data_IF_864213090786
#
_entry.id   IF_864213090786
#
_cell.length_a   1.000
_cell.length_b   1.000
_cell.length_c   1.000
_cell.angle_alpha   90.00
_cell.angle_beta   90.00
_cell.angle_gamma   90.00
#
_symmetry.space_group_name_H-M   'P 1'
#
loop_
_entity.id
_entity.type
_entity.pdbx_description
1 polymer ?
#
# COMPACT_ATOMS: atom_id res chain seq x y z
N UNK A 1 -9.09 -16.43 0.45
CA UNK A 1 -9.15 -15.33 0.04
C UNK A 1 -7.56 -14.65 -0.48
N UNK A 2 -7.36 -14.56 -1.73
CA UNK A 2 -6.14 -14.10 -2.41
C UNK A 2 -5.91 -12.61 -2.55
N UNK A 3 -5.72 -11.89 -1.46
CA UNK A 3 -5.65 -10.43 -0.94
C UNK A 3 -4.24 -10.61 -1.90
N UNK A 4 -4.02 -9.46 -3.05
CA UNK A 4 -2.57 -8.91 -3.86
C UNK A 4 -1.43 -9.16 -2.55
N UNK A 5 -0.23 -8.71 -3.36
CA UNK A 5 0.59 -8.65 -1.93
C UNK A 5 0.92 -7.00 -1.68
N UNK A 6 0.18 -7.20 -0.20
CA UNK A 6 -0.08 -5.51 0.57
C UNK A 6 1.13 -4.87 0.10
N UNK A 7 1.47 -3.60 0.28
CA UNK A 7 2.20 -2.62 0.45
C UNK A 7 2.50 -2.35 1.90
N UNK A 8 3.01 -1.91 2.56
CA UNK A 8 3.39 -1.64 3.73
C UNK A 8 3.12 -0.56 4.15
N UNK A 9 1.88 -0.60 5.22
CA UNK A 9 1.36 0.52 5.47
C UNK A 9 1.94 1.81 5.90
N UNK A 10 3.28 1.33 6.66
CA UNK A 10 3.81 2.88 6.48
C UNK A 10 4.73 3.44 5.56
N UNK A 11 5.65 2.77 4.92
CA UNK A 11 6.65 3.35 3.81
C UNK A 11 5.77 3.31 2.51
N UNK A 12 4.69 2.46 2.19
CA UNK A 12 3.93 2.05 1.16
C UNK A 12 4.81 1.27 0.04
N UNK A 13 5.89 0.84 0.38
CA UNK A 13 6.79 -0.27 -0.33
C UNK A 13 6.33 -1.45 -0.68
N UNK A 14 6.55 -2.30 -1.47
CA UNK A 14 5.99 -3.56 -1.85
C UNK A 14 7.28 -4.59 -1.07
N UNK A 15 8.58 -4.03 -0.65
CA UNK A 15 9.29 -5.08 -0.21
C UNK A 15 8.60 -6.24 1.01
N UNK A 16 8.81 -6.94 1.25
CA UNK A 16 9.24 -8.52 1.75
C UNK A 16 9.63 -8.30 3.27
N UNK A 17 8.90 -6.83 4.19
CA UNK A 17 8.87 -7.04 5.34
C UNK A 17 7.03 -7.33 5.53
N UNK A 18 7.01 -7.25 7.17
CA UNK A 18 6.01 -7.23 8.56
C UNK A 18 5.95 -5.28 8.90
N UNK A 19 4.86 -5.21 8.03
CA UNK A 19 4.70 -3.63 8.63
C UNK A 19 4.44 -3.21 9.86
N UNK A 20 4.28 -4.08 10.49
CA UNK A 20 3.91 -4.20 11.86
C UNK A 20 5.27 -3.53 12.74
N UNK A 21 6.49 -4.13 11.95
CA UNK A 21 7.75 -3.87 12.82
C UNK A 21 8.54 -2.87 11.48
N UNK A 22 7.70 -1.83 10.98
CA UNK A 22 8.34 -1.08 9.63
C UNK A 22 8.38 0.08 10.76
N UNK A 23 10.05 0.64 10.91
CA UNK A 23 10.12 2.23 12.03
C UNK A 23 10.63 3.06 10.51
N UNK A 24 10.21 2.71 9.55
CA UNK A 24 10.60 3.80 8.33
C UNK A 24 9.90 4.99 8.77
N UNK A 25 10.76 6.30 8.39
CA UNK A 25 10.42 7.47 8.49
C UNK A 25 9.96 8.11 7.28
N UNK A 26 10.47 7.82 6.21
CA UNK A 26 10.02 8.01 4.68
C UNK A 26 9.40 6.74 3.79
N UNK A 27 8.57 7.53 2.95
CA UNK A 27 8.05 6.16 1.82
C UNK A 27 9.25 5.35 1.21
N UNK A 28 8.90 4.99 0.65
CA UNK A 28 9.74 3.44 -0.39
C UNK A 28 10.64 4.45 -1.31
N UNK A 29 10.09 5.96 -2.11
CA UNK A 29 10.83 6.53 -2.94
C UNK A 29 11.68 8.18 -1.90
N UNK A 30 11.83 7.86 -0.90
CA UNK A 30 12.62 8.65 0.01
C UNK A 30 11.79 10.13 -0.28
N UNK A 31 11.12 10.69 -1.51
CA UNK A 31 10.87 11.96 -1.31
C UNK A 31 9.65 12.39 -0.22
N UNK A 32 8.92 11.55 0.54
CA UNK A 32 8.08 11.68 1.52
C UNK A 32 8.17 11.35 2.87
N UNK A 33 7.54 12.05 3.86
CA UNK A 33 7.57 11.43 4.96
C UNK A 33 6.38 10.56 5.07
N UNK A 34 6.60 9.43 5.99
CA UNK A 34 5.78 8.44 6.73
C UNK A 34 4.75 9.17 7.22
N UNK A 35 3.55 9.11 7.12
CA UNK A 35 2.50 9.83 7.52
C UNK A 35 2.07 9.02 8.69
N UNK A 36 2.21 7.70 8.86
CA UNK A 36 1.93 6.93 9.82
C UNK A 36 3.06 6.28 10.64
N UNK A 37 2.65 5.34 11.23
CA UNK A 37 3.89 4.65 11.91
C UNK A 37 3.36 3.94 12.82
N UNK A 38 4.17 2.62 13.55
CA UNK A 38 3.40 1.58 14.10
C UNK A 38 4.20 1.26 15.49
N UNK A 39 2.80 1.46 16.17
CA UNK A 39 3.13 1.20 17.71
C UNK A 39 2.35 -0.25 18.68
N UNK A 40 3.24 -1.30 18.68
CA UNK A 40 2.56 -2.36 18.93
C UNK A 40 2.30 -3.02 17.70
N UNK A 41 1.04 -3.37 17.96
CA UNK A 41 -0.21 -3.99 16.97
C UNK A 41 -1.26 -3.05 16.34
N UNK A 42 -0.68 -1.63 16.16
CA UNK A 42 -1.73 -0.46 16.01
C UNK A 42 -0.94 0.30 15.05
N UNK A 43 -1.75 0.63 14.17
CA UNK A 43 -1.10 1.29 13.28
C UNK A 43 -1.69 2.76 13.19
N UNK A 44 -0.90 4.03 13.82
CA UNK A 44 -0.97 5.64 13.77
C UNK A 44 -0.90 6.00 12.60
N UNK A 45 -1.63 7.67 13.04
CA UNK A 45 -0.85 8.68 12.22
C UNK A 45 -0.23 8.98 12.92
N UNK A 46 1.17 9.80 12.44
CA UNK A 46 2.40 10.34 13.17
C UNK A 46 1.82 11.60 13.87
N UNK A 47 1.63 12.48 13.41
CA UNK A 47 1.00 14.00 13.82
C UNK A 47 -0.32 13.75 14.89
N UNK A 48 -1.36 13.07 14.75
CA UNK A 48 -2.41 13.19 15.70
C UNK A 48 -2.50 12.12 16.27
N UNK A 49 -1.55 10.84 16.63
CA UNK A 49 -1.92 9.29 17.09
C UNK A 49 -3.23 8.45 16.73
N UNK A 50 -3.79 8.74 15.93
CA UNK A 50 -4.90 8.41 15.35
C UNK A 50 -4.82 7.35 15.25
N UNK A 51 -6.01 6.20 15.50
CA UNK A 51 -5.69 4.96 15.06
C UNK A 51 -6.45 4.55 14.00
N UNK A 52 -5.41 3.77 12.65
CA UNK A 52 -5.98 3.72 11.66
C UNK A 52 -6.54 1.99 11.70
N UNK A 53 -7.51 1.89 10.57
CA UNK A 53 -7.69 0.42 10.01
C UNK A 53 -6.83 0.08 9.36
N UNK A 54 -6.17 -1.39 10.57
CA UNK A 54 -5.26 -2.07 9.42
C UNK A 54 -5.62 -2.53 8.08
N UNK A 55 -7.48 -3.81 8.48
CA UNK A 55 -7.73 -3.93 7.25
C UNK A 55 -8.34 -3.30 6.23
N UNK A 56 -8.20 -2.12 6.18
CA UNK A 56 -8.42 -0.99 5.52
C UNK A 56 -7.48 -0.59 4.89
N UNK A 57 -6.41 -0.77 5.08
CA UNK A 57 -4.88 -0.33 4.21
C UNK A 57 -4.57 -1.67 3.25
N UNK A 58 -5.57 -2.85 3.92
CA UNK A 58 -5.18 -4.07 2.81
C UNK A 58 -5.80 -4.40 1.87
N UNK A 59 -5.29 -5.39 0.37
CA UNK A 59 -6.06 -5.28 -0.53
C UNK A 59 -7.23 -5.71 -0.97
N UNK A 60 -7.78 -6.22 0.96
CA UNK A 60 -9.51 -6.89 0.44
C UNK A 60 -9.87 -5.60 0.87
N UNK A 61 -9.34 -4.01 1.60
CA UNK A 61 -10.31 -3.30 2.25
C UNK A 61 -10.87 -4.09 3.79
N UNK A 62 -11.21 -3.13 4.26
CA UNK A 62 -12.43 -3.31 5.38
C UNK A 62 -14.16 -2.70 5.05
N UNK A 63 -14.72 -3.85 4.91
CA UNK A 63 -16.29 -3.29 4.91
C UNK A 63 -16.93 -3.06 6.23
N UNK A 64 -16.43 -3.33 7.21
CA UNK A 64 -16.79 -2.74 8.95
C UNK A 64 -17.41 -1.39 8.89
N UNK A 65 -18.88 -0.81 8.81
CA UNK A 65 -18.90 0.55 8.99
C UNK A 65 -18.89 1.08 10.77
N UNK A 66 -18.49 0.07 11.28
CA UNK A 66 -18.43 0.49 12.45
C UNK A 66 -17.25 1.55 13.42
N UNK A 67 -16.38 1.57 12.38
CA UNK A 67 -15.27 2.24 12.39
C UNK A 67 -14.96 3.44 11.10
N UNK A 68 -15.33 3.72 10.61
CA UNK A 68 -15.35 4.53 9.24
C UNK A 68 -14.85 5.46 9.52
N UNK A 69 -14.76 6.30 10.57
CA UNK A 69 -13.82 7.46 10.57
C UNK A 69 -12.00 7.05 11.06
N UNK A 70 -11.73 5.77 10.87
CA UNK A 70 -10.53 4.53 10.95
C UNK A 70 -10.43 4.49 9.68
N UNK A 71 -11.02 4.63 8.40
CA UNK A 71 -10.45 4.19 7.25
C UNK A 71 -10.15 5.11 6.19
N UNK A 72 -8.74 6.07 7.09
CA UNK A 72 -8.41 6.89 6.38
C UNK A 72 -6.73 6.42 5.64
N UNK A 73 -6.47 6.74 4.51
CA UNK A 73 -5.12 6.23 4.12
C UNK A 73 -3.88 6.44 4.85
N UNK A 74 -3.15 5.21 4.89
CA UNK A 74 -2.08 5.36 6.11
C UNK A 74 -0.84 6.12 5.09
N UNK A 75 -1.08 6.36 3.84
CA UNK A 75 0.16 7.21 2.97
C UNK A 75 -0.20 8.94 2.23
N UNK A 76 -1.34 9.17 2.87
CA UNK A 76 -1.79 10.49 1.83
C UNK A 76 -3.10 11.20 3.22
N UNK A 77 -3.58 10.05 3.94
CA UNK A 77 -4.24 10.70 4.96
C UNK A 77 -5.98 10.98 3.93
N UNK A 78 -6.26 10.16 2.68
CA UNK A 78 -7.38 10.12 2.41
C UNK A 78 -8.33 9.41 3.08
N UNK A 79 -10.09 9.47 3.09
CA UNK A 79 -10.44 8.67 3.00
C UNK A 79 -11.34 7.45 2.26
N UNK A 80 -10.99 7.32 0.90
CA UNK A 80 -11.81 7.43 -0.16
C UNK A 80 -10.81 5.87 -0.49
N UNK A 81 -9.85 5.40 0.07
CA UNK A 81 -9.06 4.45 -0.23
C UNK A 81 -8.29 3.98 1.04
N UNK A 82 -7.60 2.79 0.90
CA UNK A 82 -6.38 2.48 1.75
C UNK A 82 -5.24 2.51 1.48
N UNK A 83 -3.68 2.05 1.73
CA UNK A 83 -2.67 1.89 1.12
C UNK A 83 -2.08 1.28 0.05
N UNK A 84 -3.23 0.02 -0.34
CA UNK A 84 -2.81 -0.51 -0.86
C UNK A 84 -3.14 0.00 -2.99
N UNK A 85 -4.24 1.07 -2.76
CA UNK A 85 -4.90 1.83 -3.83
C UNK A 85 -4.01 3.25 -3.97
N UNK A 86 -3.28 3.59 -3.05
CA UNK A 86 -2.59 4.66 -3.01
C UNK A 86 -1.63 5.33 -3.85
N UNK A 87 -2.10 6.52 -4.57
CA UNK A 87 -0.73 7.44 -5.89
C UNK A 87 0.64 6.96 -4.94
N UNK A 88 0.79 7.22 -4.16
CA UNK A 88 2.19 7.42 -3.47
C UNK A 88 2.67 5.75 -3.06
N UNK A 89 1.91 4.69 -3.06
CA UNK A 89 2.37 3.46 -3.26
C UNK A 89 3.43 3.25 -4.67
N UNK A 90 4.08 2.50 -4.29
CA UNK A 90 5.32 1.49 -4.44
C UNK A 90 4.20 0.64 -5.79
N UNK A 91 4.19 1.17 -7.21
CA UNK A 91 3.34 0.24 -7.95
C UNK A 91 4.20 -0.83 -8.23
N UNK A 92 4.07 -2.21 -8.16
CA UNK A 92 4.71 -2.83 -8.86
C UNK A 92 4.29 -2.39 -10.15
N UNK A 93 5.60 -2.42 -10.89
CA UNK A 93 5.95 -2.26 -12.63
C UNK A 93 4.86 -3.91 -13.11
N UNK A 94 3.92 -3.73 -14.20
CA UNK A 94 3.77 -4.94 -14.32
C UNK A 94 4.93 -5.52 -14.97
N UNK A 95 5.24 -6.59 -14.49
CA UNK A 95 6.10 -7.42 -15.22
C UNK A 95 6.20 -7.29 -16.58
N UNK A 96 6.50 -6.34 -17.63
CA UNK A 96 6.03 -6.53 -18.87
C UNK A 96 6.76 -7.58 -19.42
N UNK A 97 5.84 -8.36 -19.49
CA UNK A 97 5.79 -9.99 -20.61
C UNK A 97 5.99 -9.22 -21.67
N UNK A 98 7.19 -8.95 -21.99
CA UNK A 98 8.02 -8.82 -23.58
C UNK A 98 7.44 -10.26 -24.21
N UNK A 99 5.93 -10.54 -24.54
CA UNK A 99 5.95 -11.39 -25.71
C UNK A 99 6.53 -10.73 -27.07
N UNK A 100 7.85 -10.29 -26.79
CA UNK A 100 8.49 -9.87 -28.23
C UNK A 100 8.64 -11.86 -29.27
N UNK A 101 8.51 -11.58 -30.04
CA UNK A 101 8.12 -12.38 -31.34
C UNK A 101 7.06 -13.06 -32.02
N UNK A 102 6.86 -12.98 -33.34
CA UNK A 102 7.84 -12.40 -34.43
C UNK A 102 6.80 -12.63 -35.76
N UNK A 103 7.65 -11.62 -36.47
CA UNK A 103 7.28 -11.43 -37.72
C UNK A 103 7.28 -12.84 -38.82
N UNK A 104 6.59 -13.30 -38.75
CA UNK A 104 6.34 -14.45 -40.19
C UNK A 104 6.04 -14.42 -41.85
N UNK A 105 6.84 -13.81 -42.63
CA UNK A 105 6.92 -13.62 -44.05
C UNK A 105 6.02 -14.59 -44.55
N UNK A 106 5.39 -14.25 -45.50
CA UNK A 106 4.95 -14.54 -46.72
C UNK A 106 5.01 -15.81 -46.80
N UNK A 107 3.99 -16.90 -47.41
CA UNK A 107 4.40 -18.36 -49.04
C UNK A 107 3.32 -17.92 -49.49
N UNK A 108 3.66 -18.21 -51.02
CA UNK A 108 3.19 -18.18 -51.90
C UNK A 108 0.97 -18.51 -52.64
#
# INVERSE_FOLDING_TARGET
GNCAPAVCAVCLGTHGHKFIKCVAERLWNNKFLASSTCSGKSLLVRNSYKTLCVDWQRSCGCSSRHHDEHHVCSGCLATSHGAQSCARAQKTSPTHTLQSSGMGASTS
#
